data_IF_686592054477
#
_entry.id   IF_686592054477
#
_cell.length_a   1.000
_cell.length_b   1.000
_cell.length_c   1.000
_cell.angle_alpha   90.00
_cell.angle_beta   90.00
_cell.angle_gamma   90.00
#
_symmetry.space_group_name_H-M   'P 1'
#
loop_
_entity.id
_entity.type
_entity.pdbx_description
1 polymer ?
#
# COMPACT_ATOMS: atom_id res chain seq x y z
N UNK A 1 -23.39 -14.28 11.41
CA UNK A 1 -22.20 -15.26 10.37
C UNK A 1 -22.17 -16.33 10.25
N UNK A 2 -22.04 -17.69 9.33
CA UNK A 2 -21.97 -18.66 9.55
C UNK A 2 -19.98 -19.00 9.95
N UNK A 3 -20.40 -19.70 10.51
CA UNK A 3 -18.60 -20.24 11.27
C UNK A 3 -17.80 -20.25 10.07
N UNK A 4 -18.01 -21.14 9.08
CA UNK A 4 -17.19 -21.93 8.11
C UNK A 4 -17.07 -20.04 7.43
N UNK A 5 -17.84 -19.77 6.94
CA UNK A 5 -17.32 -18.01 6.32
C UNK A 5 -16.88 -17.21 7.15
N UNK A 6 -16.55 -17.35 7.86
CA UNK A 6 -15.68 -16.35 9.44
C UNK A 6 -14.15 -17.44 9.41
N UNK A 7 -14.37 -18.57 9.38
CA UNK A 7 -12.91 -18.93 8.87
C UNK A 7 -11.89 -19.23 7.96
N UNK A 8 -13.26 -18.84 6.33
CA UNK A 8 -12.72 -18.80 5.18
C UNK A 8 -12.11 -17.61 4.74
N UNK A 9 -13.06 -16.57 5.49
CA UNK A 9 -12.86 -15.03 4.60
C UNK A 9 -11.67 -14.33 5.85
N UNK A 10 -11.32 -14.88 7.58
CA UNK A 10 -10.61 -14.41 8.40
C UNK A 10 -9.42 -14.79 8.68
N UNK A 11 -9.20 -15.90 8.87
CA UNK A 11 -8.34 -17.47 8.98
C UNK A 11 -7.85 -17.43 7.97
N UNK A 12 -8.55 -18.51 6.98
CA UNK A 12 -7.96 -19.03 5.44
C UNK A 12 -7.74 -17.65 4.51
N UNK A 13 -7.37 -16.97 4.89
CA UNK A 13 -7.33 -15.77 3.87
C UNK A 13 -6.55 -15.72 2.78
N UNK A 14 -6.40 -15.81 1.29
CA UNK A 14 -5.37 -15.75 0.17
C UNK A 14 -4.31 -15.65 0.39
N UNK A 15 -3.11 -16.34 -0.32
CA UNK A 15 -1.78 -15.77 -0.21
C UNK A 15 -1.41 -14.86 -1.58
N UNK A 16 -0.92 -14.17 -1.90
CA UNK A 16 -0.69 -13.03 -2.85
C UNK A 16 -0.02 -14.02 -4.06
N UNK A 17 -0.41 -14.13 -5.15
CA UNK A 17 1.04 -15.01 -6.02
C UNK A 17 2.32 -15.06 -5.93
N UNK A 18 2.54 -13.26 -5.73
CA UNK A 18 4.01 -13.24 -5.32
C UNK A 18 5.03 -13.65 -4.16
N UNK A 19 3.94 -14.10 -2.86
CA UNK A 19 4.81 -14.85 -2.12
C UNK A 19 4.81 -16.40 -2.22
N UNK A 20 4.35 -17.05 -3.20
CA UNK A 20 4.63 -18.45 -3.50
C UNK A 20 6.03 -18.81 -3.73
N UNK A 21 6.91 -18.28 -4.12
CA UNK A 21 8.38 -18.56 -4.11
C UNK A 21 9.54 -18.18 -3.06
N UNK A 22 8.59 -17.63 -2.33
CA UNK A 22 9.32 -17.04 -1.05
C UNK A 22 8.90 -18.16 -0.33
N UNK A 23 8.00 -18.55 0.23
CA UNK A 23 7.17 -19.58 1.08
C UNK A 23 8.14 -20.72 0.63
N UNK A 24 8.00 -21.11 -0.84
CA UNK A 24 8.46 -22.61 -1.11
C UNK A 24 10.06 -22.89 -0.49
N UNK A 25 11.00 -21.07 -0.91
CA UNK A 25 12.22 -21.18 -0.62
C UNK A 25 12.48 -21.08 0.80
N UNK A 26 11.72 -20.26 1.78
CA UNK A 26 11.68 -21.11 3.31
C UNK A 26 11.12 -21.83 3.37
N UNK A 27 10.55 -22.67 3.29
CA UNK A 27 9.63 -24.46 3.49
C UNK A 27 11.60 -25.47 3.15
N UNK A 28 11.76 -25.07 2.22
CA UNK A 28 13.17 -26.02 1.28
C UNK A 28 14.21 -25.47 2.81
N UNK A 29 14.54 -24.07 2.55
CA UNK A 29 15.31 -24.21 3.58
C UNK A 29 15.54 -24.80 4.73
N UNK A 30 13.94 -24.22 5.83
CA UNK A 30 13.56 -24.83 6.91
C UNK A 30 13.88 -26.28 7.21
N UNK A 31 13.23 -27.12 6.07
CA UNK A 31 13.61 -28.11 6.27
C UNK A 31 14.72 -28.86 5.99
N UNK A 32 15.98 -28.12 5.42
CA UNK A 32 17.45 -28.59 5.02
C UNK A 32 18.13 -28.51 6.74
N UNK A 33 17.57 -27.29 7.16
CA UNK A 33 18.88 -26.86 8.45
C UNK A 33 18.02 -27.86 9.56
N UNK A 34 16.52 -28.50 9.38
CA UNK A 34 16.20 -29.23 10.36
C UNK A 34 16.86 -30.44 10.16
N UNK A 35 17.00 -30.70 9.30
CA UNK A 35 17.63 -32.49 8.95
C UNK A 35 19.44 -32.13 9.56
N UNK A 36 20.01 -30.77 9.46
CA UNK A 36 21.41 -30.92 9.60
C UNK A 36 21.23 -30.56 11.52
N UNK A 37 20.27 -29.75 11.97
CA UNK A 37 20.29 -29.63 13.09
C UNK A 37 19.03 -28.82 13.98
N UNK A 38 18.04 -29.94 14.88
CA UNK A 38 16.62 -30.45 15.00
C UNK A 38 15.87 -29.16 15.33
N UNK A 39 17.33 -27.96 16.74
CA UNK A 39 16.55 -26.84 16.75
C UNK A 39 15.91 -25.99 15.73
N UNK A 40 16.49 -26.21 14.70
CA UNK A 40 15.74 -25.63 13.49
C UNK A 40 14.14 -25.44 13.19
N UNK A 41 14.22 -26.41 13.36
CA UNK A 41 12.35 -26.80 13.18
C UNK A 41 11.87 -25.63 13.68
N UNK A 42 11.50 -25.12 14.99
CA UNK A 42 10.60 -24.17 15.62
C UNK A 42 10.80 -22.88 14.97
N UNK A 43 11.88 -22.21 14.98
CA UNK A 43 12.22 -21.03 13.86
C UNK A 43 11.70 -21.14 12.23
N UNK A 44 12.43 -22.20 11.95
CA UNK A 44 11.93 -22.41 10.35
C UNK A 44 10.56 -22.36 10.44
N UNK A 45 10.19 -23.31 11.51
CA UNK A 45 8.39 -23.10 11.13
C UNK A 45 7.44 -22.00 11.34
N UNK A 46 8.34 -20.99 12.31
CA UNK A 46 7.87 -19.41 12.43
C UNK A 46 7.86 -18.46 11.77
N UNK A 47 9.02 -18.64 10.90
CA UNK A 47 9.62 -18.02 9.67
C UNK A 47 8.55 -18.38 8.17
N UNK A 48 8.15 -19.53 7.92
CA UNK A 48 7.34 -19.57 7.28
C UNK A 48 5.88 -19.70 7.51
N UNK A 49 5.60 -19.61 8.60
CA UNK A 49 3.99 -18.81 9.27
C UNK A 49 4.02 -17.32 8.64
N UNK A 50 4.91 -16.79 9.33
CA UNK A 50 5.52 -15.39 8.93
C UNK A 50 5.62 -15.26 7.68
N UNK A 51 5.69 -15.52 6.66
CA UNK A 51 6.21 -15.46 5.30
C UNK A 51 4.66 -15.53 4.27
N UNK A 52 3.82 -16.60 4.99
CA UNK A 52 2.11 -16.72 4.31
C UNK A 52 1.77 -15.70 5.03
N UNK A 53 1.97 -15.19 6.50
CA UNK A 53 1.10 -14.44 7.26
C UNK A 53 1.33 -12.59 6.33
N UNK A 54 2.46 -12.67 5.81
CA UNK A 54 3.29 -11.04 5.26
C UNK A 54 2.20 -11.28 3.65
N UNK A 55 2.47 -12.53 3.02
CA UNK A 55 1.90 -12.36 1.90
C UNK A 55 0.38 -12.65 1.06
N UNK A 56 -0.24 -12.38 2.44
CA UNK A 56 -1.73 -12.45 2.73
C UNK A 56 -2.83 -11.38 1.85
N UNK A 57 -3.61 -11.78 1.21
CA UNK A 57 -4.57 -10.54 0.53
C UNK A 57 -5.79 -10.56 0.57
N UNK A 58 -6.26 -10.54 2.38
CA UNK A 58 -7.80 -10.05 2.41
C UNK A 58 -8.58 -9.78 1.50
N UNK A 59 -9.71 -10.34 0.99
CA UNK A 59 -11.16 -9.61 0.69
C UNK A 59 -11.56 -8.30 1.07
N UNK A 60 -11.22 -7.37 0.48
CA UNK A 60 -11.88 -6.08 1.04
C UNK A 60 -13.47 -5.44 0.97
N UNK A 61 -13.62 -5.12 1.30
CA UNK A 61 -15.00 -4.18 1.69
C UNK A 61 -15.05 -3.04 0.95
N UNK A 62 -14.85 -2.30 -0.16
CA UNK A 62 -14.48 -0.97 -0.63
C UNK A 62 -15.88 -0.32 -0.63
N UNK A 63 -16.12 0.81 -0.09
CA UNK A 63 -16.84 1.89 -0.74
C UNK A 63 -16.68 2.66 -1.91
N UNK A 64 -18.17 2.30 -2.36
CA UNK A 64 -18.25 2.77 -4.19
C UNK A 64 -18.50 3.71 -4.49
N UNK A 65 -17.57 4.83 -4.70
CA UNK A 65 -18.34 6.24 -5.12
C UNK A 65 -17.85 7.06 -5.77
N UNK A 66 -17.87 7.69 -6.73
CA UNK A 66 -16.93 9.18 -7.12
C UNK A 66 -15.92 9.52 -6.78
N UNK A 67 -16.65 10.24 -5.81
CA UNK A 67 -15.81 11.17 -4.52
C UNK A 67 -14.86 10.90 -3.93
N UNK A 68 -14.61 9.90 -3.41
CA UNK A 68 -13.88 9.12 -1.89
C UNK A 68 -12.53 8.77 -2.59
N UNK A 69 -11.51 8.78 -2.03
CA UNK A 69 -10.19 8.26 -2.06
C UNK A 69 -10.05 7.57 -1.18
N UNK A 70 -10.26 6.07 -1.41
CA UNK A 70 -9.55 5.09 -0.40
C UNK A 70 -8.40 4.97 -0.12
N UNK A 71 -7.50 4.80 0.80
CA UNK A 71 -6.63 4.02 1.44
C UNK A 71 -5.89 3.20 0.12
N UNK A 72 -4.62 3.66 -0.19
CA UNK A 72 -3.90 2.76 -0.96
C UNK A 72 -3.26 1.48 -0.54
N UNK A 73 -3.41 1.57 0.60
CA UNK A 73 -2.06 0.62 1.65
C UNK A 73 -2.36 0.28 3.29
N UNK A 74 -2.61 -0.61 3.76
CA UNK A 74 -2.77 -0.84 5.00
C UNK A 74 -1.42 -0.10 6.03
N UNK A 75 -1.52 0.30 6.91
CA UNK A 75 -0.45 0.61 7.43
C UNK A 75 -0.91 2.33 8.52
N UNK A 76 0.26 3.04 8.59
CA UNK A 76 0.18 3.83 9.73
C UNK A 76 0.13 4.66 8.95
N UNK A 77 -0.54 6.50 9.29
CA UNK A 77 -0.70 7.92 8.47
C UNK A 77 0.75 8.19 9.36
N UNK A 78 1.92 8.80 7.85
CA UNK A 78 2.94 9.24 8.71
C UNK A 78 2.44 11.14 8.57
N UNK A 79 2.42 11.31 7.66
CA UNK A 79 1.65 12.55 7.47
C UNK A 79 0.79 12.69 6.52
N UNK A 80 -0.17 13.96 6.68
CA UNK A 80 -1.35 14.74 5.75
C UNK A 80 -0.98 15.95 5.35
N UNK A 81 0.58 16.72 4.50
CA UNK A 81 0.57 17.38 4.42
C UNK A 81 0.47 18.08 3.00
N UNK A 82 0.94 18.98 3.01
CA UNK A 82 0.58 20.30 1.40
C UNK A 82 2.72 19.76 0.87
N UNK A 83 2.91 19.65 -0.11
CA UNK A 83 4.09 19.72 -0.51
C UNK A 83 4.36 20.03 -2.09
N UNK A 84 5.54 20.37 -2.46
CA UNK A 84 5.84 20.08 -4.02
C UNK A 84 5.74 18.65 -4.63
N UNK A 85 4.87 18.64 -5.57
CA UNK A 85 4.78 17.44 -5.94
C UNK A 85 6.28 17.10 -6.80
N UNK A 86 6.90 15.42 -6.58
CA UNK A 86 8.00 15.19 -7.02
C UNK A 86 8.28 15.25 -8.66
N UNK A 87 8.85 16.01 -9.22
CA UNK A 87 9.18 16.31 -10.65
C UNK A 87 8.93 15.10 -11.39
N UNK A 88 9.46 13.51 -10.87
CA UNK A 88 8.99 12.44 -11.93
C UNK A 88 7.43 11.86 -11.82
N UNK A 89 6.85 12.57 -11.01
CA UNK A 89 5.47 12.11 -11.27
C UNK A 89 5.00 13.17 -11.96
N UNK A 90 4.31 12.55 -12.88
CA UNK A 90 3.50 13.40 -14.15
C UNK A 90 2.15 13.86 -13.51
N UNK A 91 2.02 15.04 -13.06
CA UNK A 91 1.48 15.56 -12.36
C UNK A 91 1.20 17.27 -12.33
N UNK A 92 0.44 18.29 -12.42
CA UNK A 92 0.95 19.33 -12.79
C UNK A 92 2.11 20.15 -11.96
N UNK A 93 2.75 20.88 -11.98
CA UNK A 93 3.75 21.06 -11.23
C UNK A 93 3.06 22.05 -10.05
N UNK A 94 3.79 22.39 -9.18
CA UNK A 94 2.64 23.08 -7.74
C UNK A 94 3.24 22.09 -6.74
N UNK A 95 1.65 22.68 -5.40
CA UNK A 95 1.88 22.34 -4.49
C UNK A 95 0.55 20.94 -4.29
N UNK A 96 1.05 20.08 -3.76
CA UNK A 96 -0.21 19.03 -3.97
C UNK A 96 -0.57 18.39 -2.41
N UNK A 97 -1.38 18.00 -2.50
CA UNK A 97 -1.95 17.42 -0.69
C UNK A 97 -1.02 15.56 -0.89
N UNK A 98 -0.21 15.41 0.01
CA UNK A 98 0.62 14.19 0.46
C UNK A 98 0.06 13.66 1.37
N UNK A 99 -0.13 12.48 1.41
CA UNK A 99 -0.90 11.12 2.68
C UNK A 99 0.10 10.08 2.09
N UNK A 100 1.23 10.06 3.53
CA UNK A 100 2.00 9.21 3.41
C UNK A 100 1.78 8.49 4.26
N UNK A 101 1.62 6.98 4.08
CA UNK A 101 1.21 5.69 4.61
C UNK A 101 1.96 4.47 4.57
N UNK A 102 3.24 4.24 5.83
CA UNK A 102 4.24 3.43 6.29
C UNK A 102 3.21 1.94 6.77
N UNK A 103 3.93 0.87 5.97
CA UNK A 103 3.36 -0.11 6.30
C UNK A 103 4.79 -1.20 6.52
N UNK A 104 4.08 -1.15 8.06
CA UNK A 104 5.26 -2.34 9.17
C UNK A 104 5.23 -3.71 8.51
N UNK A 105 6.41 -4.72 8.59
CA UNK A 105 6.64 -5.86 7.78
C UNK A 105 5.28 -7.05 8.56
N UNK A 106 4.27 -6.67 9.38
CA UNK A 106 3.14 -7.06 10.10
C UNK A 106 1.62 -6.97 8.99
N UNK A 107 1.89 -5.57 8.52
CA UNK A 107 0.93 -5.12 7.52
C UNK A 107 0.65 -5.95 5.82
N UNK A 108 -0.83 -5.65 5.45
CA UNK A 108 -0.80 -6.11 3.88
C UNK A 108 -0.15 -5.42 3.20
N UNK A 109 0.72 -6.21 2.75
CA UNK A 109 1.95 -5.14 1.76
C UNK A 109 0.91 -5.25 -0.12
N UNK A 110 0.01 -5.95 -0.23
CA UNK A 110 -0.82 -5.53 -1.69
C UNK A 110 -1.56 -4.37 -1.35
N UNK A 111 -1.25 -3.26 -2.76
CA UNK A 111 -1.72 -1.96 -2.92
C UNK A 111 -3.33 -2.00 -3.45
N UNK A 112 -3.89 -0.90 -3.19
CA UNK A 112 -4.60 -0.61 -4.11
C UNK A 112 -5.41 0.17 -4.51
N UNK A 113 -6.06 0.68 -5.51
CA UNK A 113 -6.37 2.08 -6.13
C UNK A 113 -7.25 2.73 -5.19
N UNK A 114 -6.57 3.80 -5.33
CA UNK A 114 -7.34 4.44 -4.26
C UNK A 114 -9.05 5.43 -4.78
N UNK A 115 -8.59 5.27 -5.73
CA UNK A 115 -9.96 6.14 -7.03
C UNK A 115 -10.64 5.22 -7.96
N UNK A 116 -11.57 5.05 -8.60
CA UNK A 116 -11.98 4.29 -9.76
C UNK A 116 -10.87 5.36 -11.11
N UNK A 117 -10.68 5.02 -12.03
CA UNK A 117 -9.73 5.52 -12.83
C UNK A 117 -8.95 5.00 -14.02
N UNK A 118 -8.40 5.79 -14.87
CA UNK A 118 -7.86 5.14 -15.71
C UNK A 118 -6.02 5.26 -15.37
N UNK A 119 -5.74 4.36 -15.58
CA UNK A 119 -4.12 4.49 -15.77
C UNK A 119 -3.49 5.44 -16.29
N UNK A 120 -3.08 6.83 -15.98
CA UNK A 120 -2.42 7.58 -17.18
C UNK A 120 -1.04 8.01 -17.42
N UNK A 121 -0.08 7.03 -16.45
CA UNK A 121 1.29 7.37 -16.23
C UNK A 121 1.86 6.02 -15.25
N UNK A 122 3.05 5.72 -15.83
CA UNK A 122 4.03 4.68 -14.97
C UNK A 122 5.62 4.90 -14.88
N UNK A 123 5.88 4.95 -13.98
CA UNK A 123 7.55 5.29 -14.20
C UNK A 123 8.23 4.77 -12.83
N UNK A 124 9.15 4.01 -12.76
CA UNK A 124 10.09 3.49 -12.03
C UNK A 124 11.39 4.07 -11.91
N UNK A 125 11.82 4.18 -10.89
CA UNK A 125 13.29 4.52 -10.16
C UNK A 125 13.96 3.82 -9.39
N UNK A 126 15.23 3.16 -10.51
CA UNK A 126 15.83 2.50 -9.19
C UNK A 126 16.80 3.55 -8.33
N UNK A 127 16.50 2.95 -6.75
CA UNK A 127 17.53 3.41 -5.74
C UNK A 127 17.56 3.29 -4.95
N UNK A 128 17.82 3.32 -3.54
CA UNK A 128 18.54 2.77 -2.57
C UNK A 128 17.59 2.53 -1.25
N UNK A 129 17.26 1.76 -0.32
CA UNK A 129 16.61 1.01 0.52
C UNK A 129 16.80 1.50 1.98
N UNK A 130 16.48 2.87 2.00
CA UNK A 130 16.39 3.54 3.85
C UNK A 130 15.41 2.99 3.95
N UNK A 131 15.44 3.00 5.66
CA UNK A 131 13.59 2.91 6.19
C UNK A 131 12.97 3.88 5.33
N UNK A 132 12.01 3.36 5.25
CA UNK A 132 10.41 3.92 4.38
C UNK A 132 10.07 4.94 5.22
N UNK A 133 10.02 4.66 6.34
CA UNK A 133 9.67 5.84 7.05
C UNK A 133 10.28 7.35 7.51
N UNK A 134 11.34 7.13 6.97
CA UNK A 134 12.08 8.77 6.94
C UNK A 134 11.50 9.10 5.63
N UNK A 135 11.85 11.00 5.90
CA UNK A 135 11.34 11.44 4.76
C UNK A 135 12.58 11.47 3.42
N UNK A 136 13.85 10.91 3.76
CA UNK A 136 14.11 10.99 2.73
C UNK A 136 14.44 9.85 1.66
N UNK A 137 13.84 8.93 2.61
CA UNK A 137 13.43 7.46 1.70
C UNK A 137 12.32 8.18 0.53
N UNK A 138 11.64 8.81 0.35
CA UNK A 138 10.38 9.32 -0.46
C UNK A 138 11.18 9.80 -1.73
N UNK A 139 13.06 10.49 -2.01
CA UNK A 139 13.60 10.66 -2.67
C UNK A 139 14.65 10.24 -2.97
N UNK A 140 15.46 9.00 -2.17
CA UNK A 140 16.43 8.10 -2.49
C UNK A 140 15.83 6.80 -3.03
N UNK A 141 15.25 6.07 -2.40
CA UNK A 141 14.93 4.88 -2.41
C UNK A 141 14.07 4.40 -3.52
N UNK A 142 13.99 3.41 -4.07
CA UNK A 142 13.56 2.22 -5.46
C UNK A 142 12.13 2.58 -5.07
N UNK A 143 11.70 3.17 -6.33
CA UNK A 143 10.17 3.85 -6.26
C UNK A 143 9.27 3.63 -7.29
N UNK A 144 8.18 3.24 -7.39
CA UNK A 144 7.06 2.99 -8.83
C UNK A 144 6.41 4.61 -8.60
N UNK A 145 6.33 5.29 -9.68
CA UNK A 145 4.87 6.31 -9.74
C UNK A 145 3.85 5.76 -10.33
N UNK A 146 2.72 6.15 -10.02
CA UNK A 146 1.61 5.73 -11.09
C UNK A 146 0.79 6.67 -11.06
N UNK A 147 0.16 7.60 -12.14
CA UNK A 147 -0.83 8.35 -12.29
C UNK A 147 -2.13 8.23 -12.52
N UNK A 148 -3.37 8.13 -11.54
CA UNK A 148 -4.27 7.84 -12.31
C UNK A 148 -5.25 9.03 -12.83
N UNK A 149 -5.94 9.08 -13.82
CA UNK A 149 -7.30 9.87 -13.90
C UNK A 149 -8.87 9.69 -13.61
N UNK A 150 -9.41 10.23 -13.06
CA UNK A 150 -10.81 9.69 -12.52
C UNK A 150 -11.53 10.32 -13.82
N UNK A 151 -13.04 9.49 -14.17
CA UNK A 151 -14.20 9.97 -15.25
C UNK A 151 -13.86 11.66 -15.24
N UNK A 152 -14.09 12.32 -13.90
CA UNK A 152 -13.88 13.70 -14.14
C UNK A 152 -13.02 14.61 -14.33
N UNK A 153 -11.69 13.80 -15.01
CA UNK A 153 -10.34 14.32 -15.67
C UNK A 153 -9.63 14.43 -14.61
N UNK A 154 -9.91 14.09 -12.79
CA UNK A 154 -8.96 14.43 -11.85
C UNK A 154 -7.46 13.56 -11.59
N UNK A 155 -6.40 13.87 -11.93
CA UNK A 155 -5.25 13.13 -11.80
C UNK A 155 -5.38 12.85 -10.13
N UNK A 156 -4.59 11.81 -9.98
CA UNK A 156 -4.08 11.13 -8.44
C UNK A 156 -2.72 10.12 -8.52
N UNK A 157 -1.90 11.15 -8.14
CA UNK A 157 -0.36 10.17 -7.88
C UNK A 157 -0.37 9.19 -7.03
N UNK A 158 0.47 7.63 -6.70
CA UNK A 158 0.87 7.11 -5.82
C UNK A 158 2.27 6.59 -6.09
N UNK A 159 2.49 6.43 -5.02
CA UNK A 159 4.11 6.50 -5.17
C UNK A 159 4.42 5.41 -4.33
N UNK A 160 4.69 4.77 -4.78
CA UNK A 160 5.20 2.87 -3.95
C UNK A 160 6.55 3.06 -3.52
N UNK A 161 6.97 3.21 -2.62
CA UNK A 161 8.94 3.42 -1.91
C UNK A 161 8.82 2.29 -1.16
N UNK A 162 10.12 1.41 -1.50
CA UNK A 162 10.45 0.40 -0.65
C UNK A 162 11.50 0.97 0.47
N UNK A 163 11.39 0.11 1.35
CA UNK A 163 12.41 0.52 2.50
C UNK A 163 13.38 -0.57 2.70
N UNK A 164 13.90 -0.83 3.38
CA UNK A 164 15.69 -1.37 4.15
C UNK A 164 15.30 -2.26 3.60
N UNK A 165 14.37 -3.62 4.19
CA UNK A 165 14.44 -4.86 3.77
C UNK A 165 13.65 -5.35 2.43
N UNK A 166 12.86 -4.40 1.81
CA UNK A 166 11.71 -4.39 0.46
C UNK A 166 13.03 -4.35 -0.78
N UNK A 167 12.82 -5.23 -1.61
CA UNK A 167 14.20 -5.36 -2.60
C UNK A 167 13.46 -5.39 -4.06
N UNK A 168 12.07 -4.90 -3.87
CA UNK A 168 10.93 -5.11 -4.99
C UNK A 168 9.84 -4.36 -5.18
N UNK A 169 8.96 -3.77 -5.82
CA UNK A 169 7.97 -3.05 -6.23
C UNK A 169 7.38 -4.45 -7.36
N UNK A 170 6.21 -4.39 -7.68
CA UNK A 170 5.78 -4.92 -8.24
C UNK A 170 4.52 -4.43 -8.49
N UNK A 171 4.73 -3.34 -10.09
CA UNK A 171 3.62 -3.10 -10.44
C UNK A 171 2.66 -4.20 -10.88
N UNK A 172 1.32 -4.35 -11.12
CA UNK A 172 0.25 -5.22 -11.90
C UNK A 172 -0.59 -4.76 -12.76
N UNK A 173 -0.09 -3.71 -13.08
CA UNK A 173 -1.36 -2.35 -14.02
C UNK A 173 -0.15 -1.69 -14.69
N UNK A 174 -1.05 -1.42 -16.00
CA UNK A 174 -0.35 -1.00 -16.95
C UNK A 174 -0.74 0.62 -17.42
N UNK A 175 -0.21 1.30 -17.84
CA UNK A 175 -1.00 2.53 -18.96
C UNK A 175 -2.02 2.15 -19.58
N UNK A 176 -2.89 2.66 -19.44
CA UNK A 176 -4.63 2.09 -20.27
C UNK A 176 -5.13 1.62 -19.75
N UNK A 177 -4.96 0.94 -18.45
CA UNK A 177 -6.00 0.18 -17.52
C UNK A 177 -6.91 0.48 -16.77
N UNK A 178 -8.32 0.23 -17.03
CA UNK A 178 -9.05 0.83 -15.77
C UNK A 178 -9.56 0.15 -15.17
N UNK A 179 -8.74 0.61 -13.82
CA UNK A 179 -9.15 0.44 -12.11
C UNK A 179 -10.46 0.69 -11.82
N UNK A 180 -10.80 -0.47 -11.05
CA UNK A 180 -12.13 0.21 -10.05
C UNK A 180 -11.89 0.67 -8.55
N UNK A 181 -12.36 1.27 -8.03
CA UNK A 181 -11.85 1.87 -6.65
C UNK A 181 -11.63 0.42 -5.47
N UNK A 182 -10.74 0.46 -4.76
CA UNK A 182 -10.42 -0.99 -3.77
C UNK A 182 -9.55 -2.00 -4.79
N UNK A 183 -9.08 -1.67 -6.50
CA UNK A 183 -8.63 -2.95 -7.14
C UNK A 183 -7.63 -2.56 -6.88
N UNK A 184 -6.90 -4.14 -6.59
CA UNK A 184 -5.03 -4.72 -6.79
C UNK A 184 -4.92 -3.83 -7.25
N UNK A 185 -3.62 -2.66 -7.76
CA UNK A 185 -2.64 -2.34 -8.74
C UNK A 185 -1.11 -3.05 -8.58
N UNK A 186 -0.88 -3.49 -7.14
CA UNK A 186 0.69 -3.94 -6.77
C UNK A 186 1.13 -4.41 -5.51
N UNK A 187 2.27 -5.06 -5.30
CA UNK A 187 2.62 -5.49 -3.68
C UNK A 187 4.26 -4.89 -3.81
N UNK A 188 4.05 -4.25 -2.79
CA UNK A 188 5.47 -4.27 -2.40
C UNK A 188 6.41 -4.94 -1.23
N UNK A 189 7.52 -5.59 -1.46
CA UNK A 189 8.03 -6.86 -0.65
C UNK A 189 8.76 -6.03 0.48
N UNK A 190 8.45 -6.54 1.55
CA UNK A 190 9.26 -6.71 2.89
C UNK A 190 9.69 -4.65 3.54
N UNK A 191 8.67 -4.18 4.12
CA UNK A 191 8.65 -2.84 4.76
C UNK A 191 8.53 -1.67 3.29
N UNK A 192 7.52 -0.77 3.86
CA UNK A 192 7.70 -0.18 2.59
C UNK A 192 6.75 1.25 2.90
N UNK A 193 6.42 2.13 1.93
CA UNK A 193 5.57 3.09 2.24
C UNK A 193 5.23 3.74 1.11
N UNK A 194 3.35 3.66 0.91
CA UNK A 194 2.94 4.52 -0.47
C UNK A 194 2.23 6.11 0.04
N UNK A 195 3.18 7.06 -0.45
CA UNK A 195 2.15 7.78 -0.97
C UNK A 195 1.47 8.38 -1.74
N UNK A 196 0.29 8.97 -1.45
CA UNK A 196 -0.78 9.60 -2.50
C UNK A 196 -0.99 10.77 -2.14
N UNK A 197 -0.97 11.49 -3.78
CA UNK A 197 -1.11 12.75 -3.79
C UNK A 197 -2.15 13.14 -4.89
N UNK A 198 -2.83 14.35 -3.67
CA UNK A 198 -3.86 14.93 -4.29
C UNK A 198 -4.42 16.03 -4.75
N UNK A 199 -5.24 16.75 -5.36
CA UNK A 199 -4.98 18.33 -5.44
C UNK A 199 -5.41 18.97 -4.16
N UNK A 200 -4.36 20.28 -3.89
CA UNK A 200 -3.92 20.73 -2.65
C UNK A 200 -4.63 20.95 -1.78
N UNK A 201 -6.04 21.16 -2.43
CA UNK A 201 -6.80 21.55 -1.60
C UNK A 201 -8.30 20.38 -1.08
N UNK A 202 -7.99 19.56 -1.41
CA UNK A 202 -8.74 18.29 -1.46
C UNK A 202 -8.56 17.97 0.67
N UNK A 203 -9.97 17.86 0.63
CA UNK A 203 -10.50 17.61 2.32
C UNK A 203 -9.59 16.17 2.65
N UNK A 204 -9.45 16.47 3.82
CA UNK A 204 -8.48 14.76 4.12
C UNK A 204 -9.35 14.56 5.80
N UNK A 205 -9.54 13.68 5.48
CA UNK A 205 -10.23 12.86 6.34
C UNK A 205 -9.85 11.59 7.55
N UNK A 206 -8.40 11.73 7.46
CA UNK A 206 -7.64 11.22 8.69
C UNK A 206 -6.75 12.53 8.71
N UNK A 207 -6.08 11.46 10.18
CA UNK A 207 -4.90 12.25 10.59
C UNK A 207 -3.78 11.64 10.63
N UNK A 208 -2.25 11.70 10.74
CA UNK A 208 -1.18 11.15 11.18
C UNK A 208 -1.74 10.46 12.74
N UNK A 209 -0.86 9.32 12.25
CA UNK A 209 -1.13 7.98 13.30
C UNK A 209 -2.16 7.32 13.21
N UNK A 210 -2.88 7.43 13.15
CA UNK A 210 -4.04 6.54 12.39
C UNK A 210 -3.84 5.43 11.85
N UNK A 211 -4.52 4.53 11.77
CA UNK A 211 -4.39 3.22 11.36
C UNK A 211 -5.03 3.17 9.84
N UNK A 212 -4.45 2.60 8.80
CA UNK A 212 -5.60 2.52 7.51
C UNK A 212 -5.65 0.95 7.28
N UNK A 213 -7.04 0.78 6.56
CA UNK A 213 -6.76 -0.71 5.88
C UNK A 213 -7.24 -0.30 4.32
N UNK A 214 -6.01 -0.87 3.56
CA UNK A 214 -6.55 -0.85 1.79
C UNK A 214 -7.68 -1.38 1.29
N UNK A 215 -8.17 -0.09 0.35
CA UNK A 215 -9.37 -0.37 -0.09
C UNK A 215 -10.39 -0.10 0.44
N UNK A 216 -10.44 0.34 2.03
CA UNK A 216 -11.65 0.46 3.18
C UNK A 216 -11.68 1.68 4.00
N UNK A 217 -10.31 1.91 3.82
CA UNK A 217 -10.38 3.42 4.87
C UNK A 217 -10.32 4.64 3.90
N UNK A 218 -11.68 5.18 4.22
CA UNK A 218 -11.88 6.35 3.07
C UNK A 218 -10.73 7.45 3.67
N UNK A 219 -9.87 7.78 2.57
CA UNK A 219 -9.02 9.47 3.34
C UNK A 219 -9.06 10.35 3.12
N UNK A 220 -10.18 10.77 1.84
CA UNK A 220 -10.24 12.85 1.14
C UNK A 220 -11.45 12.39 0.19
N UNK A 221 -12.31 13.48 -0.15
CA UNK A 221 -12.62 13.93 -0.43
C UNK A 221 -12.70 14.75 -1.65
N UNK A 222 -12.77 13.96 -2.61
CA UNK A 222 -12.71 14.67 -3.95
C UNK A 222 -13.62 15.89 -4.22
N UNK A 223 -14.90 16.06 -3.97
CA UNK A 223 -15.51 16.63 -3.81
C UNK A 223 -15.75 18.14 -3.41
N UNK A 224 -14.78 18.46 -2.58
CA UNK A 224 -14.58 19.26 -1.89
C UNK A 224 -15.92 19.73 -0.98
N UNK A 225 -16.57 19.14 -0.72
CA UNK A 225 -17.91 19.49 0.04
C UNK A 225 -17.21 18.95 2.06
N UNK A 226 -16.51 18.50 1.92
CA UNK A 226 -16.31 18.58 3.72
C UNK A 226 -15.20 19.81 3.86
N UNK A 227 -15.79 20.51 4.62
CA UNK A 227 -14.86 21.59 4.95
C UNK A 227 -14.11 21.90 6.28
N UNK A 228 -14.67 21.24 7.26
CA UNK A 228 -13.98 21.15 8.70
C UNK A 228 -12.99 20.22 8.78
N UNK A 229 -12.25 21.17 9.65
CA UNK A 229 -10.87 20.24 9.91
C UNK A 229 -10.84 19.15 10.70
N UNK A 230 -10.59 18.05 10.46
CA UNK A 230 -10.08 17.02 11.37
C UNK A 230 -9.50 16.97 12.36
N UNK A 231 -9.63 16.94 14.04
CA UNK A 231 -8.95 16.76 15.12
C UNK A 231 -8.86 15.79 15.68
N UNK A 232 -8.05 15.06 16.43
CA UNK A 232 -7.31 14.21 17.05
C UNK A 232 -6.96 14.40 18.64
N UNK A 233 -7.55 13.08 19.24
CA UNK A 233 -7.31 13.07 21.03
C UNK A 233 -6.86 11.23 20.86
N UNK A 234 -5.52 11.83 21.50
CA UNK A 234 -5.17 10.01 22.01
C UNK A 234 -5.41 9.83 23.41
N UNK A 235 -5.82 8.39 23.48
CA UNK A 235 -6.49 7.73 24.65
C UNK A 235 -5.64 7.13 25.15
#
# INVERSE_FOLDING_TARGET
MNIYKAITEEVLVPVHPAGWPFIFIFVVASVLLSVLWSPFVLPGTLLCLWCVYFFRNPVRTTPVTDNYVVAPADGRVLSTDVAPVPAELDLPAGKWRRIAIFMNVFDVHVNRAPVAGRVVDTNYHAGKFFNASLDKAAEENERQNIVMQTAAGQKVGXVQIAGLVARRILLESAVGDELAIGQQFGIIRFGSRVDLWLPADTPVLVLAGQRTVAGETVLADLSGTISEPMTARQQ
#
